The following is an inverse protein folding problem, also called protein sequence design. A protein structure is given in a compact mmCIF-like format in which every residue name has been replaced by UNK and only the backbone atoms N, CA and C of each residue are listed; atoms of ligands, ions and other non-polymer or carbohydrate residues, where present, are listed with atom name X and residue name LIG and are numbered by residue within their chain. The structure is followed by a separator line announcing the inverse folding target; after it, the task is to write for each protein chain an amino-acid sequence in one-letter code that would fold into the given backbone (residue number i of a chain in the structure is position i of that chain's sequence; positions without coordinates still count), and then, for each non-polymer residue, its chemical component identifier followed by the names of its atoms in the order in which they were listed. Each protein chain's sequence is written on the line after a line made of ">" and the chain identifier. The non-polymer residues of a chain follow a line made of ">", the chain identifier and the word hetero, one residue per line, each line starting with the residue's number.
data_IF_029603341880
#
_entry.id   IF_029603341880
#
_cell.length_a   1.000
_cell.length_b   1.000
_cell.length_c   1.000
_cell.angle_alpha   90.00
_cell.angle_beta   90.00
_cell.angle_gamma   90.00
#
_symmetry.space_group_name_H-M   'P 1'
#
loop_
_entity.id
_entity.type
_entity.pdbx_description
1 polymer ?
#
# COMPACT_ATOMS: atom_id res chain seq x y z
N UNK A 1 1.38 -10.22 -14.43
CA UNK A 1 -0.07 -9.79 -13.68
C UNK A 1 0.50 -9.60 -12.79
N UNK A 2 -0.41 -8.17 -11.49
CA UNK A 2 -0.47 -7.40 -10.49
C UNK A 2 -0.17 -6.23 -10.24
N UNK A 3 -0.08 -5.37 -9.53
CA UNK A 3 0.27 -3.81 -8.99
C UNK A 3 1.57 -3.53 -10.01
N UNK A 4 1.79 -2.88 -10.30
CA UNK A 4 2.96 -1.85 -11.07
C UNK A 4 3.83 -1.71 -10.26
N UNK A 5 4.69 -1.40 -10.23
CA UNK A 5 5.60 -1.62 -9.41
C UNK A 5 5.85 0.21 -9.02
N UNK A 6 5.82 0.61 -9.98
CA UNK A 6 5.55 2.43 -9.84
C UNK A 6 4.75 3.29 -8.89
N UNK A 7 3.25 2.02 -8.72
CA UNK A 7 2.11 2.53 -7.70
C UNK A 7 2.47 2.11 -6.47
N UNK A 8 3.43 0.98 -6.34
CA UNK A 8 3.98 0.39 -5.54
C UNK A 8 4.81 1.81 -3.95
N UNK A 9 5.93 2.21 -5.19
CA UNK A 9 6.87 2.90 -4.91
C UNK A 9 6.11 4.17 -4.91
N UNK A 10 5.22 5.14 -5.19
CA UNK A 10 4.67 5.72 -5.28
C UNK A 10 4.12 6.01 -3.83
N UNK A 11 3.15 5.05 -3.26
CA UNK A 11 2.70 4.34 -1.83
C UNK A 11 3.09 4.65 -1.13
N UNK A 12 4.88 4.08 -0.79
CA UNK A 12 5.99 4.02 0.22
C UNK A 12 6.21 5.38 0.48
N UNK A 13 6.23 6.33 -0.81
CA UNK A 13 7.28 7.62 -0.64
C UNK A 13 6.22 8.64 -1.29
N UNK A 14 4.83 8.45 -0.79
CA UNK A 14 3.92 9.69 -0.46
C UNK A 14 3.19 10.20 -1.85
N UNK A 15 3.98 9.87 -3.06
CA UNK A 15 3.67 10.84 -4.30
C UNK A 15 2.43 9.78 -4.97
N UNK A 16 1.62 9.36 -4.47
CA UNK A 16 0.28 9.02 -4.99
C UNK A 16 -0.88 9.58 -5.84
N UNK A 17 -0.58 9.67 -7.02
CA UNK A 17 -1.34 10.90 -7.82
C UNK A 17 -2.55 11.24 -7.27
N UNK A 18 -3.29 12.50 -7.64
CA UNK A 18 -5.04 12.47 -6.77
C UNK A 18 -5.56 11.88 -7.40
N UNK A 19 -6.09 11.58 -8.90
CA UNK A 19 -6.97 10.45 -9.15
C UNK A 19 -6.73 8.68 -8.50
N UNK A 20 -5.74 8.69 -7.70
CA UNK A 20 -5.58 7.04 -7.15
C UNK A 20 -5.62 7.13 -5.78
N UNK A 21 -6.07 7.98 -5.38
CA UNK A 21 -6.27 7.55 -3.81
C UNK A 21 -6.59 6.65 -2.43
N UNK A 22 -7.21 5.63 -3.33
CA UNK A 22 -8.05 4.72 -2.74
C UNK A 22 -6.85 3.86 -2.06
N UNK A 23 -5.85 3.24 -2.87
CA UNK A 23 -4.89 2.44 -1.61
C UNK A 23 -4.02 3.48 -0.67
N UNK A 24 -4.23 4.14 -0.94
CA UNK A 24 -3.20 5.47 -0.44
C UNK A 24 -3.99 5.83 1.13
N UNK A 25 -5.18 6.12 0.88
CA UNK A 25 -5.77 6.46 1.80
C UNK A 25 -6.35 5.04 2.75
N UNK A 26 -5.92 3.85 2.66
CA UNK A 26 -5.94 2.69 3.15
C UNK A 26 -4.73 3.30 3.89
N UNK A 27 -3.42 3.25 3.12
CA UNK A 27 -1.91 2.91 3.54
C UNK A 27 -1.67 3.85 4.78
N UNK A 28 -2.16 5.14 4.62
CA UNK A 28 -2.30 6.29 5.70
C UNK A 28 -3.32 6.11 6.90
N UNK A 29 -4.36 5.54 6.56
CA UNK A 29 -5.42 5.35 7.93
C UNK A 29 -4.50 4.24 8.69
N UNK A 30 -3.95 3.13 8.22
CA UNK A 30 -3.19 1.84 8.62
C UNK A 30 -2.22 2.53 9.57
N UNK A 31 -1.26 3.37 8.70
CA UNK A 31 -0.45 4.13 9.52
C UNK A 31 -0.85 5.02 10.54
N UNK A 32 -1.76 5.68 10.68
CA UNK A 32 -2.38 6.23 11.84
C UNK A 32 -3.04 5.67 12.81
N UNK A 33 -3.19 4.66 12.83
CA UNK A 33 -3.93 3.70 13.71
C UNK A 33 -3.37 2.66 14.12
N UNK A 34 -2.16 2.33 13.64
CA UNK A 34 -1.06 1.11 13.58
C UNK A 34 -0.29 1.17 13.48
N UNK A 35 0.47 2.32 13.21
CA UNK A 35 1.81 2.92 13.58
C UNK A 35 2.85 1.96 11.88
N UNK A 36 2.12 1.22 11.44
CA UNK A 36 2.29 0.89 9.94
C UNK A 36 1.37 0.49 8.90
N UNK A 37 1.97 0.67 7.60
CA UNK A 37 0.63 0.91 6.60
C UNK A 37 1.13 -0.14 6.05
N UNK A 38 0.21 -0.43 4.88
CA UNK A 38 -0.05 -1.87 3.78
C UNK A 38 1.56 -2.09 3.31
N UNK A 39 1.92 -3.41 4.00
CA UNK A 39 2.74 -4.54 3.35
C UNK A 39 2.85 -4.94 1.96
N UNK A 40 3.52 -4.95 1.00
CA UNK A 40 3.39 -5.05 -0.20
C UNK A 40 4.22 -5.58 -1.11
N UNK A 41 4.22 -7.18 -1.17
CA UNK A 41 5.01 -8.14 -1.73
C UNK A 41 4.49 -8.74 -3.12
N UNK A 42 5.64 -8.35 -4.51
CA UNK A 42 5.43 -9.26 -5.81
C UNK A 42 5.28 -10.89 -5.44
N UNK A 43 4.17 -11.27 -6.32
CA UNK A 43 4.43 -12.83 -6.23
C UNK A 43 4.66 -13.50 -7.62
N UNK A 44 5.00 -14.17 -8.16
CA UNK A 44 5.44 -14.65 -9.40
C UNK A 44 4.33 -14.81 -10.06
N UNK A 45 2.72 -14.68 -9.73
CA UNK A 45 1.78 -14.49 -10.06
C UNK A 45 0.67 -14.00 -9.17
N UNK A 46 0.68 -11.90 -9.53
CA UNK A 46 0.18 -11.15 -8.81
C UNK A 46 0.52 -10.61 -7.58
N UNK A 47 -0.11 -10.31 -6.74
CA UNK A 47 0.25 -9.14 -6.03
C UNK A 47 0.08 -9.36 -4.04
N UNK A 48 0.41 -9.70 -3.50
CA UNK A 48 0.45 -9.91 -2.13
C UNK A 48 0.22 -8.52 -1.13
N UNK A 49 -1.25 -8.10 -0.71
CA UNK A 49 -1.25 -6.93 0.48
C UNK A 49 -1.66 -7.67 1.75
N UNK A 50 -0.83 -7.10 2.63
CA UNK A 50 -0.76 -7.67 4.03
C UNK A 50 -0.60 -6.47 5.08
N UNK A 51 -1.40 -6.37 6.07
CA UNK A 51 -1.32 -5.29 7.12
C UNK A 51 -1.75 -6.54 8.51
N UNK A 52 -0.94 -5.32 9.63
CA UNK A 52 -1.40 -5.86 11.02
C UNK A 52 -1.95 -4.97 12.13
N UNK A 53 -2.95 -5.38 12.68
CA UNK A 53 -3.94 -4.83 13.26
C UNK A 53 -3.87 -5.31 14.72
N UNK A 54 -3.17 -4.22 15.78
CA UNK A 54 -2.83 -4.80 17.18
C UNK A 54 -4.34 -5.18 17.89
N UNK A 55 -4.06 -5.61 18.81
CA UNK A 55 -5.36 -5.28 19.92
C UNK A 55 -4.76 -4.67 21.27
#
# INVERSE_FOLDING_TARGET
>A
MGIDDKVIENLYSGNMPENKIGLYNVHLRLKLYYHKGLDIKKLDSGTLIEFYVGR
#
